data_IF_973914847064
#
_entry.id   IF_973914847064
#
_cell.length_a   1.000
_cell.length_b   1.000
_cell.length_c   1.000
_cell.angle_alpha   90.00
_cell.angle_beta   90.00
_cell.angle_gamma   90.00
#
_symmetry.space_group_name_H-M   'P 1'
#
loop_
_entity.id
_entity.type
_entity.pdbx_description
1 polymer ?
#
# COMPACT_ATOMS: atom_id res chain seq x y z
N UNK A 1 -17.04 17.60 0.12
CA UNK A 1 -16.98 15.98 -0.59
C UNK A 1 -16.22 15.23 0.14
N UNK A 2 -16.57 14.35 1.00
CA UNK A 2 -15.48 13.51 1.53
C UNK A 2 -14.99 12.59 0.74
N UNK A 3 -13.69 12.12 -0.22
CA UNK A 3 -13.42 11.34 -1.01
C UNK A 3 -13.23 10.53 0.08
N UNK A 4 -13.72 8.99 -0.70
CA UNK A 4 -14.20 7.72 -0.26
C UNK A 4 -12.46 7.49 0.64
N UNK A 5 -12.07 7.38 1.63
CA UNK A 5 -10.76 7.27 1.66
C UNK A 5 -10.66 5.34 1.28
N UNK A 6 -9.59 5.40 1.19
CA UNK A 6 -9.24 3.91 0.55
C UNK A 6 -8.78 2.96 2.01
N UNK A 7 -9.38 2.34 2.04
CA UNK A 7 -8.82 1.25 3.30
C UNK A 7 -7.46 0.32 2.83
N UNK A 8 -6.27 0.46 3.27
CA UNK A 8 -5.47 -0.35 3.07
C UNK A 8 -5.10 -1.64 3.42
N UNK A 9 -5.63 -2.18 4.13
CA UNK A 9 -6.22 -3.14 5.29
C UNK A 9 -7.05 -4.27 4.12
N UNK A 10 -8.14 -3.19 3.92
CA UNK A 10 -9.25 -4.19 2.64
C UNK A 10 -8.81 -4.42 1.13
N UNK A 11 -7.50 -3.59 0.81
CA UNK A 11 -6.77 -3.53 -0.53
C UNK A 11 -5.96 -5.10 -0.37
N UNK A 12 -5.25 -5.09 0.78
CA UNK A 12 -4.62 -6.47 0.96
C UNK A 12 -5.64 -7.39 1.21
N UNK A 13 -6.56 -7.44 1.79
CA UNK A 13 -7.64 -8.58 1.91
C UNK A 13 -8.00 -8.43 0.44
N UNK A 14 -8.30 -7.78 0.03
CA UNK A 14 -8.95 -8.17 -1.75
C UNK A 14 -7.63 -8.49 -2.42
N UNK A 15 -6.37 -8.48 -2.19
CA UNK A 15 -5.02 -8.86 -2.93
C UNK A 15 -5.18 -10.84 -2.63
N UNK A 16 -5.16 -10.80 -1.48
CA UNK A 16 -5.04 -12.49 -1.23
C UNK A 16 -3.91 -12.97 -0.44
N UNK A 17 -3.43 -13.56 0.55
CA UNK A 17 -2.47 -13.90 1.00
C UNK A 17 -1.56 -14.59 0.42
N UNK A 18 -1.87 -15.23 -0.99
CA UNK A 18 -0.45 -15.71 -1.89
C UNK A 18 -0.53 -15.02 -2.60
N UNK A 19 -0.94 -13.65 -3.01
CA UNK A 19 -0.43 -12.41 -3.88
C UNK A 19 0.12 -11.37 -3.00
N UNK A 20 -0.04 -11.53 -1.77
CA UNK A 20 0.71 -10.01 -1.11
C UNK A 20 1.56 -9.96 -0.93
N UNK A 21 2.68 -11.05 -0.71
CA UNK A 21 4.20 -10.62 -0.83
C UNK A 21 4.73 -10.06 -2.30
N UNK A 22 3.80 -10.45 -3.45
CA UNK A 22 4.04 -9.87 -4.34
C UNK A 22 4.02 -8.45 -4.59
N UNK A 23 2.77 -8.20 -4.25
CA UNK A 23 2.00 -7.36 -3.90
C UNK A 23 2.89 -6.06 -3.55
N UNK A 24 3.08 -6.25 -2.28
CA UNK A 24 4.07 -5.57 -1.22
C UNK A 24 5.59 -5.40 -2.19
N UNK A 25 6.12 -6.27 -2.70
CA UNK A 25 7.55 -5.85 -3.50
C UNK A 25 7.06 -4.82 -4.78
N UNK A 26 5.55 -5.28 -5.67
CA UNK A 26 5.27 -4.03 -6.64
C UNK A 26 5.31 -2.55 -6.22
N UNK A 27 4.28 -2.62 -4.53
CA UNK A 27 4.42 -1.51 -4.02
C UNK A 27 5.32 -0.78 -4.00
N UNK A 28 6.97 -1.46 -3.01
CA UNK A 28 8.34 -0.98 -2.93
C UNK A 28 8.73 -0.44 -4.28
N UNK A 29 8.76 -0.91 -5.05
CA UNK A 29 9.35 -0.74 -6.64
C UNK A 29 9.07 0.18 -7.02
N UNK A 30 7.75 0.82 -6.94
CA UNK A 30 6.82 1.40 -7.67
C UNK A 30 7.22 2.85 -6.48
N UNK A 31 7.57 3.01 -4.92
CA UNK A 31 7.83 3.87 -4.44
C UNK A 31 9.22 4.17 -4.22
N UNK A 32 10.52 3.51 -5.46
CA UNK A 32 11.66 3.32 -5.71
C UNK A 32 12.53 3.24 -4.57
N UNK A 33 11.51 2.15 -3.83
CA UNK A 33 12.59 1.40 -2.74
C UNK A 33 13.27 0.29 -3.58
N UNK A 34 14.89 0.82 -3.12
CA UNK A 34 16.40 -0.77 -4.17
C UNK A 34 16.10 -1.78 -3.59
N UNK A 35 15.89 -2.60 -4.60
CA UNK A 35 16.70 -3.98 -4.23
C UNK A 35 15.14 -4.87 -3.59
N UNK A 36 13.92 -4.43 -3.67
CA UNK A 36 12.58 -5.15 -2.74
C UNK A 36 12.40 -6.14 -2.89
N UNK A 37 12.44 -7.00 -4.05
CA UNK A 37 12.57 -8.33 -4.94
C UNK A 37 12.98 -9.11 -4.27
N UNK A 38 14.46 -8.84 -3.67
CA UNK A 38 15.65 -10.09 -3.03
C UNK A 38 15.43 -9.48 -1.07
N UNK A 39 14.37 -8.78 -0.92
CA UNK A 39 13.85 -8.23 0.38
C UNK A 39 13.81 -9.54 0.50
N UNK A 40 13.71 -10.33 1.87
CA UNK A 40 12.78 -11.17 3.20
C UNK A 40 11.74 -10.55 3.16
N UNK A 41 10.83 -11.31 3.15
CA UNK A 41 9.28 -11.24 3.48
C UNK A 41 9.26 -9.96 4.94
N UNK A 42 10.18 -10.50 6.23
CA UNK A 42 9.89 -9.70 7.38
C UNK A 42 10.09 -7.88 6.79
N UNK A 43 11.48 -7.84 5.81
CA UNK A 43 12.00 -6.58 5.37
C UNK A 43 10.88 -5.96 4.29
N UNK A 44 10.38 -6.76 4.01
CA UNK A 44 9.71 -6.23 2.71
C UNK A 44 7.97 -5.70 3.75
N UNK A 45 7.59 -6.61 4.57
CA UNK A 45 6.39 -5.87 5.38
C UNK A 45 6.85 -4.55 6.17
N UNK A 46 7.92 -4.48 7.00
CA UNK A 46 8.35 -3.49 7.61
C UNK A 46 8.84 -1.94 6.30
N UNK A 47 9.17 -2.49 5.39
CA UNK A 47 9.42 -0.97 4.58
C UNK A 47 8.04 -0.81 4.20
N UNK A 48 7.21 -1.15 4.18
CA UNK A 48 5.28 -1.35 3.39
C UNK A 48 4.91 -0.11 4.51
N UNK A 49 4.91 -1.01 5.94
CA UNK A 49 4.59 0.13 7.04
C UNK A 49 5.27 1.55 7.19
N UNK A 50 6.51 1.30 6.95
CA UNK A 50 7.30 2.68 6.69
C UNK A 50 7.09 4.01 5.88
N UNK A 51 6.66 2.96 4.37
CA UNK A 51 5.69 4.12 3.05
C UNK A 51 4.56 4.76 3.75
N UNK A 52 3.68 3.42 4.05
CA UNK A 52 2.69 3.75 4.77
C UNK A 52 2.59 5.21 5.63
N UNK A 53 3.59 5.07 6.56
CA UNK A 53 3.38 5.99 7.53
C UNK A 53 4.14 7.42 7.05
N UNK A 54 5.23 7.48 5.77
CA UNK A 54 4.77 8.48 5.59
C UNK A 54 4.10 8.80 4.21
N UNK A 55 3.16 8.50 4.02
CA UNK A 55 1.89 8.64 3.15
C UNK A 55 1.24 9.71 4.10
N UNK A 56 1.08 8.92 5.65
CA UNK A 56 0.01 9.95 6.77
C UNK A 56 0.99 10.73 7.08
N UNK A 57 2.25 10.91 7.44
CA UNK A 57 2.89 12.10 7.34
C UNK A 57 2.69 13.63 6.20
N UNK A 58 2.36 12.94 4.99
CA UNK A 58 2.79 13.89 3.95
C UNK A 58 1.26 14.25 3.93
N UNK A 59 0.13 13.70 4.56
CA UNK A 59 -1.19 14.01 4.12
C UNK A 59 -1.90 13.37 3.53
N UNK A 60 -1.18 12.40 2.87
CA UNK A 60 -1.74 11.32 1.88
C UNK A 60 -2.57 10.41 1.95
N UNK A 61 -2.66 9.82 3.46
CA UNK A 61 -3.12 9.11 4.37
C UNK A 61 -3.15 9.61 5.98
N UNK A 62 -4.62 8.55 6.29
CA UNK A 62 -4.91 8.76 8.00
C UNK A 62 -5.08 7.74 8.29
N UNK A 63 -4.27 7.70 9.44
CA UNK A 63 -4.10 6.27 10.46
C UNK A 63 -5.14 6.12 11.23
N UNK A 64 -6.06 5.18 11.01
CA UNK A 64 -7.36 5.16 12.12
C UNK A 64 -7.05 3.57 12.24
N UNK A 65 -7.09 3.21 14.17
CA UNK A 65 -6.49 2.35 14.83
C UNK A 65 -5.97 1.43 14.34
N UNK A 66 -5.85 0.24 13.96
CA UNK A 66 -5.16 -0.92 13.29
C UNK A 66 -5.13 -0.89 11.47
N UNK A 67 -5.66 0.54 10.96
CA UNK A 67 -5.53 0.74 9.43
C UNK A 67 -5.12 1.87 9.03
N UNK A 68 -4.69 2.04 7.69
CA UNK A 68 -4.15 2.93 6.87
C UNK A 68 -5.35 3.56 5.98
N UNK A 69 -6.03 4.61 6.20
CA UNK A 69 -6.88 4.82 4.88
C UNK A 69 -6.17 5.95 4.01
N UNK A 70 -6.22 5.23 2.66
CA UNK A 70 -5.46 6.43 1.80
C UNK A 70 -6.30 7.49 1.13
N UNK A 71 -5.67 8.25 0.53
CA UNK A 71 -6.53 9.15 -0.14
C UNK A 71 -6.33 8.75 -1.70
N UNK A 72 -7.56 8.50 -2.21
CA UNK A 72 -8.05 7.51 -3.64
C UNK A 72 -6.54 8.08 -4.69
N UNK A 73 -6.42 9.11 -4.38
CA UNK A 73 -5.47 9.49 -5.31
C UNK A 73 -3.55 9.07 -5.31
N UNK A 74 -3.48 8.74 -3.78
CA UNK A 74 -2.33 8.64 -3.11
C UNK A 74 -1.50 7.07 -3.63
N UNK A 75 -2.59 6.66 -4.50
CA UNK A 75 -1.96 5.29 -5.09
C UNK A 75 -2.22 5.66 -6.75
N UNK A 76 -2.23 6.65 -7.18
CA UNK A 76 -2.39 7.10 -8.82
C UNK A 76 -0.99 6.63 -9.51
N UNK A 77 -1.00 6.06 -10.28
CA UNK A 77 -0.19 5.54 -11.06
C UNK A 77 0.71 4.10 -10.60
N UNK A 78 -0.08 3.54 -9.61
CA UNK A 78 0.24 2.14 -9.13
C UNK A 78 -0.12 1.27 -9.80
N UNK A 79 -0.41 0.65 -10.71
CA UNK A 79 -0.72 -0.51 -11.75
C UNK A 79 -1.09 -1.56 -11.17
N UNK A 80 -0.16 -2.10 -9.86
CA UNK A 80 -0.82 -3.40 -9.04
C UNK A 80 -1.60 -3.37 -8.46
N UNK A 81 -2.17 -1.95 -8.18
CA UNK A 81 -3.80 -1.85 -7.28
C UNK A 81 -4.74 -1.53 -8.04
N UNK A 82 -4.45 -1.29 -9.40
CA UNK A 82 -5.77 -1.25 -10.32
C UNK A 82 -7.25 -2.23 -10.30
N UNK A 83 -6.37 -3.57 -10.23
CA UNK A 83 -7.64 -4.61 -10.31
C UNK A 83 -8.65 -4.33 -9.02
N UNK A 84 -7.93 -3.79 -7.91
CA UNK A 84 -8.54 -3.94 -6.80
C UNK A 84 -8.95 -2.53 -6.39
N UNK A 85 -9.27 -1.63 -6.81
CA UNK A 85 -9.81 -0.42 -6.83
C UNK A 85 -10.73 0.04 -7.24
N UNK A 86 -11.05 -0.87 -8.27
CA UNK A 86 -12.48 -0.82 -8.96
C UNK A 86 -13.31 -1.84 -8.45
N UNK A 87 -13.10 -2.52 -7.05
CA UNK A 87 -14.07 -3.64 -6.36
C UNK A 87 -15.23 -2.90 -5.68
#
# INVERSE_FOLDING_TARGET
MTALSLSWRNLETRVGLDALPTFHRAFLTWRGVPDADTLMLRRVQQRVEAELNRFVQAGLARREDDDVLLDPRALDGFEAARPYLLA
#
